data_IF_383288758410
#
_entry.id   IF_383288758410
#
_cell.length_a   1.000
_cell.length_b   1.000
_cell.length_c   1.000
_cell.angle_alpha   90.00
_cell.angle_beta   90.00
_cell.angle_gamma   90.00
#
_symmetry.space_group_name_H-M   'P 1'
#
loop_
_entity.id
_entity.type
_entity.pdbx_description
1 polymer ?
#
# COMPACT_ATOMS: atom_id res chain seq x y z
N UNK A 1 2.40 -9.07 14.45
CA UNK A 1 2.66 -8.17 13.11
C UNK A 1 2.60 -6.83 13.72
N UNK A 2 3.62 -5.71 13.38
CA UNK A 2 4.05 -4.72 13.30
C UNK A 2 3.24 -4.27 12.51
N UNK A 3 2.43 -2.69 12.44
CA UNK A 3 1.53 -2.30 11.66
C UNK A 3 2.51 -2.12 10.07
N UNK A 4 2.36 -2.13 9.07
CA UNK A 4 2.99 -1.54 8.00
C UNK A 4 3.04 -0.03 7.58
N UNK A 5 2.00 0.58 8.54
CA UNK A 5 2.04 1.59 8.09
C UNK A 5 3.04 2.72 9.25
N UNK A 6 3.11 1.93 10.44
CA UNK A 6 3.87 2.56 11.38
C UNK A 6 5.50 2.61 11.12
N UNK A 7 5.76 1.08 10.25
CA UNK A 7 6.99 0.98 9.49
C UNK A 7 7.51 1.55 9.05
N UNK A 8 6.31 2.72 7.37
CA UNK A 8 6.74 3.25 6.59
C UNK A 8 6.78 4.74 6.99
N UNK A 9 6.24 5.49 8.34
CA UNK A 9 6.57 5.86 9.21
C UNK A 9 7.53 6.03 9.82
N UNK A 10 8.19 5.08 10.43
CA UNK A 10 9.86 5.30 10.95
C UNK A 10 10.69 5.03 9.66
N UNK A 11 10.20 4.66 8.13
CA UNK A 11 11.25 4.71 6.98
C UNK A 11 11.48 6.20 6.84
N UNK A 12 9.86 7.18 6.94
CA UNK A 12 10.12 8.36 6.59
C UNK A 12 10.64 9.41 7.25
N UNK A 13 10.45 9.03 8.83
CA UNK A 13 11.36 9.32 9.90
C UNK A 13 13.02 9.38 9.90
N UNK A 14 13.83 8.33 9.20
CA UNK A 14 14.91 7.83 9.05
C UNK A 14 14.90 8.78 7.72
N UNK A 15 14.75 8.92 6.42
CA UNK A 15 14.70 9.70 5.43
C UNK A 15 14.39 11.04 6.03
N UNK A 16 13.88 11.90 6.53
CA UNK A 16 14.11 13.00 7.45
C UNK A 16 15.24 13.28 7.98
N UNK A 17 15.58 12.34 8.65
CA UNK A 17 17.07 12.49 9.12
C UNK A 17 18.17 12.33 8.51
N UNK A 18 18.22 12.26 7.46
CA UNK A 18 19.01 12.01 6.00
C UNK A 18 19.96 10.88 6.33
N UNK A 19 19.18 9.70 7.01
CA UNK A 19 20.16 8.47 6.94
C UNK A 19 19.94 8.02 5.60
N UNK A 20 20.58 7.22 4.95
CA UNK A 20 20.62 6.12 4.10
C UNK A 20 19.53 4.89 4.11
N UNK A 21 19.01 4.34 2.89
CA UNK A 21 17.90 3.34 2.95
C UNK A 21 18.76 2.00 3.49
N UNK A 22 20.03 1.82 3.48
CA UNK A 22 20.69 0.63 4.08
C UNK A 22 20.71 0.39 5.34
N UNK A 23 21.19 2.19 5.94
CA UNK A 23 20.72 2.89 7.78
C UNK A 23 19.41 2.20 8.26
N UNK A 24 18.61 2.53 7.64
CA UNK A 24 17.09 3.02 7.64
C UNK A 24 16.80 0.96 7.90
N UNK A 25 17.09 0.17 6.90
CA UNK A 25 16.91 -1.48 6.31
C UNK A 25 17.28 -1.76 7.74
N UNK A 26 18.52 -1.59 8.42
CA UNK A 26 19.26 -1.93 9.56
C UNK A 26 18.60 -1.71 10.53
N UNK A 27 18.29 -0.66 10.97
CA UNK A 27 17.51 0.27 12.16
C UNK A 27 16.60 -0.55 12.33
N UNK A 28 15.21 -0.44 10.89
CA UNK A 28 14.01 -1.68 10.94
C UNK A 28 14.30 -3.47 11.34
N UNK A 29 15.13 -4.03 10.75
CA UNK A 29 15.22 -5.36 11.26
C UNK A 29 16.03 -5.09 12.83
N UNK A 30 16.73 -4.34 13.66
CA UNK A 30 17.12 -4.13 14.70
C UNK A 30 15.71 -3.95 15.60
N UNK A 31 14.38 -2.98 15.33
CA UNK A 31 13.47 -2.63 15.86
C UNK A 31 12.34 -3.65 15.55
N UNK A 32 11.99 -4.53 14.67
CA UNK A 32 10.38 -5.02 14.42
C UNK A 32 11.36 -6.12 13.67
N UNK A 33 12.99 -7.22 14.00
CA UNK A 33 13.59 -8.33 13.94
C UNK A 33 12.60 -9.03 12.40
N UNK A 34 11.55 -9.65 12.36
CA UNK A 34 10.77 -10.93 11.66
C UNK A 34 9.92 -10.27 10.96
N UNK A 35 9.22 -9.32 11.61
CA UNK A 35 8.16 -8.65 11.17
C UNK A 35 8.50 -7.46 10.68
N UNK A 36 10.20 -6.75 10.31
CA UNK A 36 10.31 -5.66 9.75
C UNK A 36 9.86 -6.24 8.13
N UNK A 37 9.81 -4.76 7.19
CA UNK A 37 9.29 -4.60 6.16
C UNK A 37 10.70 -5.13 5.24
N UNK A 38 10.65 -5.62 4.43
CA UNK A 38 11.54 -5.65 3.30
C UNK A 38 12.71 -4.96 2.65
N UNK A 39 13.86 -5.14 2.19
CA UNK A 39 14.39 -4.12 1.56
C UNK A 39 13.91 -3.84 0.24
N UNK A 40 13.36 -4.35 -0.45
CA UNK A 40 12.54 -3.17 -2.03
C UNK A 40 11.55 -2.33 -1.31
N UNK A 41 10.79 -2.70 -0.12
CA UNK A 41 9.79 -1.46 0.49
C UNK A 41 10.38 -0.35 0.98
N UNK A 42 11.53 -0.67 1.73
CA UNK A 42 12.39 0.22 2.17
C UNK A 42 12.73 1.44 0.94
N UNK A 43 13.51 0.57 0.07
CA UNK A 43 14.10 1.85 -1.31
C UNK A 43 13.02 1.95 -2.14
N UNK A 44 11.94 1.21 -2.24
CA UNK A 44 10.73 1.88 -2.80
C UNK A 44 10.17 3.41 -2.44
N UNK A 45 9.95 3.31 -0.95
CA UNK A 45 9.21 4.29 -0.19
C UNK A 45 10.63 5.65 -0.20
N UNK A 46 12.00 5.05 -0.30
CA UNK A 46 13.06 6.20 -0.24
C UNK A 46 12.90 6.76 -1.70
N UNK A 47 12.67 6.32 -2.87
CA UNK A 47 12.65 6.83 -3.34
C UNK A 47 11.40 7.36 -4.37
N UNK A 48 9.97 7.42 -3.58
CA UNK A 48 9.17 8.15 -3.40
C UNK A 48 9.05 9.45 -2.15
N UNK A 49 9.88 9.46 -1.48
CA UNK A 49 10.44 10.22 -0.57
C UNK A 49 10.90 11.58 -1.46
N UNK A 50 12.29 10.73 -2.33
CA UNK A 50 13.02 11.72 -3.14
C UNK A 50 11.84 12.62 -4.13
N UNK A 51 11.33 11.82 -4.55
CA UNK A 51 10.21 12.36 -5.69
C UNK A 51 9.29 13.70 -5.10
N UNK A 52 9.60 13.81 -3.83
CA UNK A 52 8.50 14.51 -3.09
C UNK A 52 6.97 13.83 -2.80
N UNK A 53 6.70 13.01 -2.63
CA UNK A 53 5.32 12.30 -2.08
C UNK A 53 6.03 11.95 -0.44
N UNK A 54 5.15 12.74 0.40
CA UNK A 54 5.97 12.22 1.49
C UNK A 54 4.63 11.62 2.50
N UNK A 55 3.37 11.37 1.53
CA UNK A 55 2.32 10.84 2.36
C UNK A 55 2.75 9.18 2.26
N UNK A 56 2.36 8.64 3.35
CA UNK A 56 2.58 7.29 3.77
C UNK A 56 1.92 6.40 3.93
N UNK A 57 0.70 6.80 4.04
CA UNK A 57 -0.70 6.47 3.69
C UNK A 57 -0.50 5.73 1.90
N UNK A 58 -1.64 4.78 2.15
CA UNK A 58 -1.59 4.19 0.22
C UNK A 58 -2.55 5.10 -0.37
N UNK A 59 -2.23 5.05 -1.46
CA UNK A 59 -2.89 6.09 -2.80
C UNK A 59 -4.53 4.86 -2.73
N UNK A 60 -5.78 6.03 -3.20
CA UNK A 60 -6.94 4.95 -2.95
C UNK A 60 -6.64 4.16 -4.53
N UNK A 61 -6.99 2.64 -3.78
CA UNK A 61 -6.99 1.35 -4.58
C UNK A 61 -8.24 1.83 -5.73
N UNK A 62 -7.79 1.60 -6.72
CA UNK A 62 -8.69 1.66 -8.03
C UNK A 62 -9.43 0.15 -7.47
N UNK A 63 -10.37 0.23 -6.94
CA UNK A 63 -11.46 -0.43 -6.72
C UNK A 63 -11.76 -0.99 -7.86
N UNK A 64 -12.26 -2.11 -8.22
CA UNK A 64 -12.99 -3.03 -9.63
C UNK A 64 -14.07 -1.74 -9.40
N UNK A 65 -14.58 -1.31 -10.66
CA UNK A 65 -15.75 -0.66 -10.83
C UNK A 65 -16.94 -1.50 -10.52
N UNK A 66 -17.66 -1.26 -10.09
CA UNK A 66 -19.08 -2.25 -9.57
C UNK A 66 -20.32 -2.09 -10.55
N UNK A 67 -19.40 -2.01 -11.94
CA UNK A 67 -20.48 -2.12 -13.73
C UNK A 67 -21.57 -3.26 -13.37
N UNK A 68 -21.07 -4.36 -12.58
CA UNK A 68 -21.59 -5.56 -12.41
C UNK A 68 -22.90 -5.33 -11.71
N UNK A 69 -23.50 -4.44 -11.18
CA UNK A 69 -24.57 -4.10 -10.54
C UNK A 69 -25.44 -3.38 -10.85
N UNK A 70 -25.29 -2.77 -12.32
CA UNK A 70 -26.80 -1.77 -12.56
C UNK A 70 -27.87 -2.30 -13.00
N UNK A 71 -28.78 -1.72 -12.50
CA UNK A 71 -30.04 -2.19 -12.68
C UNK A 71 -30.45 -2.57 -13.83
N UNK A 72 -29.57 -2.21 -15.03
CA UNK A 72 -29.45 -2.54 -16.28
C UNK A 72 -29.11 -4.27 -16.38
N UNK A 73 -28.19 -4.36 -15.60
CA UNK A 73 -28.02 -5.90 -15.65
C UNK A 73 -28.64 -6.71 -15.13
N UNK A 74 -28.89 -6.55 -13.86
CA UNK A 74 -30.14 -7.33 -12.73
C UNK A 74 -31.40 -7.73 -14.17
N UNK A 75 -32.11 -6.41 -14.38
CA UNK A 75 -33.22 -7.00 -15.16
C UNK A 75 -33.15 -7.92 -16.36
N UNK A 76 -31.97 -7.90 -17.66
CA UNK A 76 -31.27 -8.25 -18.06
C UNK A 76 -31.18 -10.10 -17.68
N UNK A 77 -30.28 -10.07 -16.18
CA UNK A 77 -30.20 -11.45 -16.30
C UNK A 77 -32.02 -12.04 -15.31
N UNK A 78 -32.85 -10.93 -15.23
CA UNK A 78 -34.16 -11.54 -14.87
C UNK A 78 -34.51 -12.01 -15.62
N UNK A 79 -34.60 -11.38 -17.18
CA UNK A 79 -35.29 -12.06 -18.16
C UNK A 79 -34.77 -12.87 -18.91
N UNK A 80 -33.32 -13.64 -18.66
CA UNK A 80 -33.11 -14.63 -18.84
C UNK A 80 -33.48 -16.03 -18.28
N UNK A 81 -33.37 -15.62 -16.88
CA UNK A 81 -33.83 -16.66 -15.56
C UNK A 81 -35.53 -16.60 -16.12
N UNK A 82 -36.40 -16.26 -16.72
CA UNK A 82 -37.80 -16.52 -17.06
C UNK A 82 -38.24 -17.27 -18.16
N UNK A 83 -37.06 -16.96 -19.21
CA UNK A 83 -36.97 -18.04 -19.82
C UNK A 83 -36.46 -19.35 -20.36
N UNK A 84 -36.32 -19.73 -19.20
CA UNK A 84 -36.29 -21.58 -19.29
C UNK A 84 -37.08 -21.90 -18.02
#
# INVERSE_FOLDING_TARGET
MADFREQRAAVKFCFLLGKSGTETLEMLKTAYKDDAVGETQVFEWFSRFKNGEMSIDDKPRSGHPSTARTHENVEKIREIIKED
#
